data_IF_736006405258
#
_entry.id   IF_736006405258
#
_cell.length_a   1.000
_cell.length_b   1.000
_cell.length_c   1.000
_cell.angle_alpha   90.00
_cell.angle_beta   90.00
_cell.angle_gamma   90.00
#
_symmetry.space_group_name_H-M   'P 1'
#
loop_
_entity.id
_entity.type
_entity.pdbx_description
1 polymer ?
#
# COMPACT_ATOMS: atom_id res chain seq x y z
N UNK A 1 -21.27 0.53 -24.20
CA UNK A 1 -19.58 1.42 -24.13
C UNK A 1 -18.71 0.05 -23.48
N UNK A 2 -17.97 -0.69 -23.98
CA UNK A 2 -16.72 -1.52 -22.71
C UNK A 2 -15.91 -0.18 -23.08
N UNK A 3 -15.73 0.00 -21.08
CA UNK A 3 -15.15 1.33 -20.63
C UNK A 3 -14.92 2.32 -19.45
N UNK A 4 -14.99 1.59 -18.20
CA UNK A 4 -15.75 1.90 -17.05
C UNK A 4 -14.07 1.76 -16.75
N UNK A 5 -13.22 2.57 -16.92
CA UNK A 5 -12.06 3.39 -16.23
C UNK A 5 -12.69 3.24 -15.25
N UNK A 6 -11.82 2.59 -14.05
CA UNK A 6 -12.39 2.69 -12.61
C UNK A 6 -11.57 4.52 -12.42
N UNK A 7 -12.66 5.02 -11.41
CA UNK A 7 -12.26 6.19 -11.10
C UNK A 7 -11.33 6.77 -10.62
N UNK A 8 -10.38 7.37 -10.96
CA UNK A 8 -9.15 8.03 -10.51
C UNK A 8 -8.87 8.70 -9.64
N UNK A 9 -9.54 8.86 -7.97
CA UNK A 9 -9.20 9.81 -7.39
C UNK A 9 -7.93 9.88 -6.41
N UNK A 10 -7.17 9.07 -6.67
CA UNK A 10 -6.19 9.25 -5.43
C UNK A 10 -4.79 8.30 -6.42
N UNK A 11 -5.29 6.95 -7.19
CA UNK A 11 -3.77 6.47 -7.47
C UNK A 11 -4.23 6.00 -8.81
N UNK A 12 -3.64 5.35 -10.07
CA UNK A 12 -4.22 4.65 -10.91
C UNK A 12 -3.42 3.20 -11.06
N UNK A 13 -4.17 2.08 -11.33
CA UNK A 13 -3.58 0.75 -11.60
C UNK A 13 -2.68 0.62 -12.70
N UNK A 14 -2.99 1.56 -13.93
CA UNK A 14 -2.50 1.70 -15.03
C UNK A 14 -0.94 2.11 -14.58
N UNK A 15 -0.72 3.13 -13.86
CA UNK A 15 0.70 3.80 -13.57
C UNK A 15 1.81 2.67 -12.67
N UNK A 16 0.97 2.24 -11.42
CA UNK A 16 1.26 0.89 -10.89
C UNK A 16 1.99 0.18 -12.18
N UNK A 17 0.72 -0.74 -12.81
CA UNK A 17 1.45 -1.74 -13.64
C UNK A 17 2.52 -1.39 -14.86
N UNK A 18 2.71 0.05 -15.11
CA UNK A 18 3.73 0.28 -15.59
C UNK A 18 4.86 0.41 -14.62
N UNK A 19 4.92 1.06 -13.91
CA UNK A 19 6.34 1.11 -12.67
C UNK A 19 6.46 -0.43 -12.42
N UNK A 20 5.33 -1.39 -12.63
CA UNK A 20 6.06 -2.82 -12.42
C UNK A 20 6.67 -3.27 -13.34
N UNK A 21 6.13 -3.05 -14.14
CA UNK A 21 6.68 -3.63 -16.10
C UNK A 21 8.23 -3.06 -16.08
N UNK A 22 8.13 -1.33 -15.56
CA UNK A 22 9.96 -0.80 -15.69
C UNK A 22 10.79 -1.76 -14.90
N UNK A 23 10.48 -1.73 -13.31
CA UNK A 23 11.16 -2.61 -12.75
C UNK A 23 12.22 -4.18 -13.42
N UNK A 24 10.84 -4.17 -13.61
CA UNK A 24 11.73 -5.73 -14.41
C UNK A 24 12.56 -5.53 -15.53
N UNK A 25 11.67 -4.34 -16.46
CA UNK A 25 13.07 -4.16 -16.88
C UNK A 25 14.48 -3.66 -16.71
N UNK A 26 14.46 -3.11 -15.46
CA UNK A 26 15.88 -2.84 -14.81
C UNK A 26 16.98 -3.85 -14.09
N UNK A 27 15.67 -4.61 -13.94
CA UNK A 27 16.75 -6.26 -13.62
C UNK A 27 16.86 -5.85 -12.17
N UNK A 28 15.52 -5.21 -11.71
CA UNK A 28 15.29 -5.32 -10.27
C UNK A 28 14.45 -6.57 -9.54
N UNK A 29 14.93 -7.26 -8.48
CA UNK A 29 14.64 -8.35 -8.41
C UNK A 29 13.95 -8.32 -7.01
N UNK A 30 13.98 -7.38 -6.56
CA UNK A 30 13.33 -6.77 -5.15
C UNK A 30 12.27 -5.53 -5.19
N UNK A 31 11.00 -6.15 -6.12
CA UNK A 31 10.69 -4.83 -5.79
C UNK A 31 8.96 -5.46 -5.31
N UNK A 32 8.51 -4.79 -4.35
CA UNK A 32 7.32 -5.01 -3.58
C UNK A 32 6.31 -3.87 -3.33
N UNK A 33 5.22 -4.06 -3.35
CA UNK A 33 3.70 -3.39 -3.52
C UNK A 33 2.98 -3.51 -2.29
N UNK A 34 2.81 -2.33 -1.54
CA UNK A 34 2.01 -2.12 -0.13
C UNK A 34 0.81 -1.49 -0.95
N UNK A 35 -0.62 -2.19 -0.68
CA UNK A 35 -1.51 -1.78 -1.27
C UNK A 35 -2.69 -1.03 0.03
N UNK A 36 -2.54 -0.16 -0.67
CA UNK A 36 -3.95 0.68 0.66
C UNK A 36 -5.73 0.74 -0.58
N UNK A 37 -6.11 0.17 0.13
CA UNK A 37 -7.66 -0.20 -0.40
C UNK A 37 -8.60 1.03 -0.04
N UNK A 38 -9.39 1.25 -0.94
CA UNK A 38 -10.59 2.47 -0.89
C UNK A 38 -11.31 1.90 -0.53
N UNK A 39 -12.48 1.28 -1.53
CA UNK A 39 -13.41 1.07 -0.87
C UNK A 39 -14.64 2.00 -0.25
N UNK A 40 -14.56 3.64 -0.63
CA UNK A 40 -15.10 4.54 -0.15
C UNK A 40 -15.35 5.54 -1.61
N UNK A 41 -14.13 5.84 -2.63
CA UNK A 41 -14.55 5.99 -3.86
C UNK A 41 -14.44 4.98 -5.04
N UNK A 42 -14.85 3.84 -4.22
CA UNK A 42 -14.80 2.45 -5.39
C UNK A 42 -15.74 1.60 -4.51
N UNK A 43 -16.26 0.83 -5.03
CA UNK A 43 -17.15 -0.22 -4.56
C UNK A 43 -16.71 -0.77 -2.94
N UNK A 44 -16.94 -1.23 -2.36
CA UNK A 44 -16.69 -1.35 -0.36
C UNK A 44 -16.09 -3.03 -1.34
N UNK A 45 -16.27 -3.64 -1.87
CA UNK A 45 -16.08 -4.97 -1.85
C UNK A 45 -15.22 -5.46 -3.45
N UNK A 46 -14.68 -4.28 -4.23
CA UNK A 46 -14.22 -4.07 -5.45
C UNK A 46 -12.68 -4.76 -5.24
N UNK A 47 -11.86 -4.53 -4.11
CA UNK A 47 -10.58 -4.85 -3.53
C UNK A 47 -10.12 -5.95 -4.18
N UNK A 48 -10.42 -7.16 -3.54
CA UNK A 48 -10.03 -8.61 -4.14
C UNK A 48 -9.88 -8.75 -5.31
N UNK A 49 -10.51 -7.88 -6.60
CA UNK A 49 -10.66 -8.06 -8.28
C UNK A 49 -9.28 -7.11 -8.23
N UNK A 50 -9.18 -5.95 -7.72
CA UNK A 50 -8.03 -5.02 -8.13
C UNK A 50 -6.49 -6.05 -7.57
N UNK A 51 -6.70 -6.39 -5.82
CA UNK A 51 -5.51 -7.54 -5.97
C UNK A 51 -4.93 -8.74 -6.80
N UNK A 52 -5.96 -9.71 -7.71
CA UNK A 52 -5.54 -10.28 -7.70
C UNK A 52 -5.39 -9.90 -9.35
N UNK A 53 -5.74 -8.39 -9.79
CA UNK A 53 -4.58 -8.15 -11.08
C UNK A 53 -3.30 -7.66 -10.90
N UNK A 54 -3.03 -6.81 -9.70
CA UNK A 54 -1.64 -6.49 -8.76
C UNK A 54 -0.83 -7.73 -8.72
N UNK A 55 -1.60 -9.07 -8.21
CA UNK A 55 -1.24 -10.06 -7.74
C UNK A 55 -0.29 -10.97 -9.49
N UNK A 56 -0.86 -10.84 -10.30
CA UNK A 56 -1.14 -11.56 -11.61
C UNK A 56 0.12 -10.51 -12.79
N UNK A 57 -0.11 -8.82 -12.16
CA UNK A 57 0.79 -8.24 -13.14
C UNK A 57 2.40 -8.54 -12.18
N UNK A 58 2.24 -8.95 -10.66
CA UNK A 58 3.58 -8.65 -10.25
C UNK A 58 4.17 -10.00 -10.46
N UNK A 59 3.21 -11.37 -10.39
CA UNK A 59 3.99 -12.34 -10.86
C UNK A 59 4.41 -12.83 -12.21
N UNK A 60 4.24 -11.69 -13.26
CA UNK A 60 4.58 -11.79 -14.75
C UNK A 60 5.69 -11.19 -14.38
N UNK A 61 5.95 -10.10 -13.57
CA UNK A 61 7.65 -9.23 -13.55
C UNK A 61 8.46 -9.59 -12.25
N UNK A 62 8.20 -10.75 -11.54
CA UNK A 62 8.96 -11.03 -10.49
C UNK A 62 9.05 -9.98 -9.07
N UNK A 63 7.79 -9.03 -8.90
CA UNK A 63 7.31 -8.34 -8.29
C UNK A 63 6.58 -9.09 -7.29
N UNK A 64 6.14 -8.39 -5.74
CA UNK A 64 5.62 -9.26 -4.99
C UNK A 64 4.78 -8.25 -4.18
N UNK A 65 3.28 -8.43 -3.76
CA UNK A 65 2.22 -7.76 -2.81
C UNK A 65 3.21 -8.32 -1.38
N UNK A 66 3.28 -7.07 -0.72
CA UNK A 66 3.96 -7.24 0.45
C UNK A 66 3.21 -7.11 1.86
N UNK A 67 2.20 -6.02 1.51
CA UNK A 67 1.49 -5.44 2.35
C UNK A 67 -0.31 -5.33 1.61
N UNK A 68 -1.13 -5.33 2.82
CA UNK A 68 -2.61 -4.62 1.92
C UNK A 68 -3.33 -4.10 3.65
N UNK A 69 -3.76 -3.08 3.62
CA UNK A 69 -4.36 -1.92 4.56
C UNK A 69 -5.49 -1.28 3.66
N UNK A 70 -6.45 -1.02 4.76
CA UNK A 70 -7.13 0.13 4.35
C UNK A 70 -7.03 1.36 4.41
N UNK A 71 -8.02 2.29 3.61
CA UNK A 71 -7.20 3.38 3.56
C UNK A 71 -7.89 4.46 4.79
N UNK A 72 -8.48 3.68 5.90
CA UNK A 72 -8.99 4.40 6.93
C UNK A 72 -7.50 4.50 7.98
N UNK A 73 -6.93 3.80 7.59
CA UNK A 73 -5.80 3.94 8.15
C UNK A 73 -4.48 3.71 7.60
N UNK A 74 -4.48 4.08 6.85
CA UNK A 74 -3.25 4.26 6.06
C UNK A 74 -3.07 5.87 4.85
N UNK A 75 -4.57 6.17 5.01
CA UNK A 75 -4.85 7.43 4.49
C UNK A 75 -5.72 8.34 5.10
N UNK A 76 -5.51 8.63 6.44
CA UNK A 76 -5.55 9.72 7.31
C UNK A 76 -5.58 10.87 7.17
N UNK A 77 -6.29 12.44 7.37
CA UNK A 77 -6.03 13.58 7.45
C UNK A 77 -5.95 14.27 8.13
N UNK A 78 -6.66 13.85 9.30
CA UNK A 78 -7.28 14.50 10.76
C UNK A 78 -6.47 14.40 11.81
N UNK A 79 -5.13 14.22 11.49
CA UNK A 79 -3.54 13.77 12.49
C UNK A 79 -3.87 12.72 13.63
N UNK A 80 -5.27 11.36 13.35
CA UNK A 80 -5.27 10.47 13.69
C UNK A 80 -3.91 9.76 13.71
N UNK A 81 -3.27 9.66 14.99
CA UNK A 81 -1.85 9.05 14.90
C UNK A 81 -1.50 7.40 15.29
N UNK A 82 -3.11 7.33 15.87
CA UNK A 82 -3.05 5.98 16.44
C UNK A 82 -3.44 4.90 15.12
N UNK A 83 -4.39 5.59 13.67
CA UNK A 83 -4.77 5.05 12.78
C UNK A 83 -3.40 4.72 11.58
N UNK A 84 -2.36 6.15 11.68
CA UNK A 84 -1.23 6.31 10.48
C UNK A 84 0.05 5.07 11.26
N UNK A 85 -0.16 5.08 12.50
CA UNK A 85 0.58 4.09 13.27
C UNK A 85 0.60 2.47 13.07
N UNK A 86 -0.60 2.50 13.00
CA UNK A 86 -0.91 0.63 11.94
C UNK A 86 -0.18 0.54 10.60
N UNK A 87 -0.73 1.83 9.70
CA UNK A 87 -0.22 1.95 8.33
C UNK A 87 1.36 1.81 8.47
N UNK A 88 2.14 2.60 9.38
CA UNK A 88 3.67 2.72 9.41
C UNK A 88 4.20 1.31 10.11
N UNK A 89 3.66 0.39 11.15
CA UNK A 89 4.05 -0.85 11.85
C UNK A 89 3.78 -2.01 10.52
N UNK A 90 3.07 -1.52 9.82
CA UNK A 90 2.82 -2.69 8.64
C UNK A 90 3.95 -2.25 7.67
N UNK A 91 4.13 -1.29 7.50
CA UNK A 91 5.27 -1.05 6.03
C UNK A 91 6.68 -1.04 6.42
N UNK A 92 6.85 -0.69 8.05
CA UNK A 92 8.09 -0.92 8.50
C UNK A 92 8.81 -2.24 9.52
N UNK A 93 7.93 -2.22 10.15
CA UNK A 93 7.85 -3.55 11.15
C UNK A 93 7.23 -4.45 10.64
N UNK A 94 6.42 -4.69 9.72
CA UNK A 94 5.86 -5.65 9.27
C UNK A 94 5.12 -6.43 9.93
N UNK A 95 4.25 -5.79 10.34
CA UNK A 95 3.12 -6.28 11.99
C UNK A 95 1.50 -5.79 11.13
N UNK A 96 1.07 -7.11 11.34
CA UNK A 96 -0.49 -7.22 10.59
C UNK A 96 -0.75 -9.24 10.84
N UNK A 97 -1.78 -9.50 10.31
CA UNK A 97 -2.06 -10.41 10.23
C UNK A 97 -1.72 -11.15 8.88
N UNK A 98 -0.79 -11.87 9.44
CA UNK A 98 0.03 -12.86 8.47
C UNK A 98 -0.78 -13.70 7.18
N UNK A 99 -0.64 -13.64 6.18
CA UNK A 99 -1.07 -14.40 5.24
C UNK A 99 -0.30 -14.71 3.93
N UNK A 100 -1.08 -15.73 3.38
CA UNK A 100 0.19 -16.18 1.96
C UNK A 100 -0.51 -16.29 0.91
N UNK A 101 -1.82 -15.82 0.66
CA UNK A 101 -2.28 -15.32 -0.54
C UNK A 101 -3.21 -13.77 -0.39
N UNK A 102 -2.76 -13.07 -0.76
CA UNK A 102 -3.37 -11.84 -0.54
C UNK A 102 -5.25 -11.47 -0.96
N UNK A 103 -5.18 -12.34 -2.30
CA UNK A 103 -6.63 -12.51 -2.65
C UNK A 103 -7.25 -13.33 -1.57
N UNK A 104 -6.91 -13.89 -1.47
CA UNK A 104 -8.06 -14.95 -0.26
C UNK A 104 -8.23 -14.25 1.20
N UNK A 105 -6.72 -13.56 1.32
CA UNK A 105 -7.58 -12.65 2.73
C UNK A 105 -8.07 -11.36 2.39
N UNK A 106 -8.28 -11.18 1.27
CA UNK A 106 -9.12 -10.08 1.15
C UNK A 106 -10.89 -10.38 1.24
N UNK A 107 -11.23 -12.03 0.89
CA UNK A 107 -12.15 -12.71 0.74
C UNK A 107 -12.66 -12.88 2.04
N UNK A 108 -11.88 -13.71 2.98
CA UNK A 108 -11.73 -13.73 4.22
C UNK A 108 -11.82 -12.39 5.36
N UNK A 109 -11.87 -10.89 4.79
CA UNK A 109 -12.07 -9.85 5.12
C UNK A 109 -13.36 -9.39 5.33
N UNK A 110 -13.92 -9.95 3.93
CA UNK A 110 -15.25 -9.41 3.84
C UNK A 110 -16.29 -10.51 4.58
N UNK A 111 -16.08 -11.91 4.64
CA UNK A 111 -16.30 -12.74 5.51
C UNK A 111 -16.44 -12.34 6.99
N UNK A 112 -15.68 -11.46 7.32
CA UNK A 112 -15.80 -11.01 8.82
C UNK A 112 -16.52 -9.65 8.81
N UNK A 113 -17.09 -9.26 7.76
CA UNK A 113 -17.92 -8.42 7.47
C UNK A 113 -16.91 -6.85 7.36
N UNK A 114 -15.99 -6.83 6.96
CA UNK A 114 -14.74 -5.75 6.83
C UNK A 114 -14.36 -5.54 5.56
N UNK A 115 -14.92 -4.42 4.66
CA UNK A 115 -15.41 -3.83 3.79
C UNK A 115 -13.43 -3.47 3.15
N UNK A 116 -12.98 -2.62 1.66
CA UNK A 116 -12.03 -2.65 1.21
C UNK A 116 -11.69 -1.30 2.25
N UNK A 117 -12.01 -0.32 3.10
CA UNK A 117 -12.10 0.94 4.22
C UNK A 117 -11.37 0.72 5.00
N UNK A 118 -12.12 -0.30 5.20
CA UNK A 118 -11.25 -0.76 6.75
C UNK A 118 -10.44 -1.87 7.11
N UNK A 119 -9.78 -2.46 5.80
CA UNK A 119 -9.02 -3.83 5.91
C UNK A 119 -8.06 -3.34 7.03
N UNK A 120 -7.89 -4.63 7.63
CA UNK A 120 -6.52 -4.21 8.67
C UNK A 120 -5.79 -4.72 8.32
N UNK A 121 -4.60 -4.35 8.93
CA UNK A 121 -3.13 -4.38 8.47
C UNK A 121 -2.70 -6.15 8.22
N UNK A 122 -2.66 -6.36 7.05
CA UNK A 122 -2.20 -7.49 6.41
C UNK A 122 -1.10 -7.75 5.60
N UNK A 123 -0.01 -8.37 6.37
CA UNK A 123 1.20 -8.57 5.67
C UNK A 123 1.24 -9.70 4.82
N UNK A 124 1.97 -10.32 4.33
CA UNK A 124 2.49 -10.99 2.96
C UNK A 124 3.64 -11.76 3.81
N UNK A 125 3.39 -13.56 4.52
CA UNK A 125 4.53 -14.01 4.65
C UNK A 125 5.22 -14.96 4.49
N UNK A 126 5.45 -15.04 3.11
CA UNK A 126 5.98 -15.59 1.82
C UNK A 126 7.14 -14.58 1.43
N UNK A 127 6.93 -13.44 1.71
CA UNK A 127 8.29 -12.47 1.29
C UNK A 127 8.85 -10.96 2.57
N UNK A 128 9.70 -11.12 2.61
CA UNK A 128 9.64 -9.53 3.04
C UNK A 128 10.23 -8.56 2.79
N UNK A 129 9.27 -7.65 2.35
CA UNK A 129 9.39 -6.16 2.16
C UNK A 129 8.97 -4.92 2.84
N UNK A 130 9.51 -5.11 4.05
CA UNK A 130 9.55 -4.24 4.88
C UNK A 130 10.56 -3.18 4.21
N UNK A 131 10.11 -1.72 4.40
CA UNK A 131 10.66 -0.25 4.12
C UNK A 131 12.21 -0.67 5.45
N UNK A 132 13.23 -0.47 4.90
CA UNK A 132 14.59 -0.65 5.20
C UNK A 132 15.25 0.94 4.87
N UNK A 133 16.48 1.20 5.85
CA UNK A 133 17.05 1.75 5.66
C UNK A 133 17.88 1.77 4.15
N UNK A 134 17.85 3.22 3.40
CA UNK A 134 18.59 2.64 1.88
C UNK A 134 17.52 2.28 1.15
N UNK A 135 16.21 1.96 1.28
CA UNK A 135 15.60 1.77 0.55
C UNK A 135 14.80 2.78 -0.81
N UNK A 136 14.36 2.61 -1.62
CA UNK A 136 13.59 3.52 -2.68
C UNK A 136 12.26 3.13 -2.31
N UNK A 137 11.24 4.26 -2.47
CA UNK A 137 9.82 4.39 -2.15
C UNK A 137 9.34 5.09 -3.13
N UNK A 138 8.17 4.42 -4.15
CA UNK A 138 7.43 5.40 -4.96
C UNK A 138 6.14 5.49 -4.20
N UNK A 139 5.76 6.59 -4.23
CA UNK A 139 4.33 6.72 -3.11
C UNK A 139 3.11 7.39 -4.49
N UNK A 140 2.28 6.76 -5.24
CA UNK A 140 2.19 6.65 -6.40
C UNK A 140 0.80 7.28 -6.68
N UNK A 141 0.16 7.65 -5.35
CA UNK A 141 -0.85 8.58 -4.97
C UNK A 141 -0.61 10.15 -5.65
N UNK A 142 -1.69 10.52 -6.66
CA UNK A 142 -1.38 11.85 -6.94
C UNK A 142 -2.36 12.76 -6.51
N UNK A 143 -3.25 12.45 -5.91
CA UNK A 143 -3.75 12.95 -4.45
C UNK A 143 -2.85 13.17 -3.45
N UNK A 144 -2.42 14.64 -2.73
CA UNK A 144 -1.44 14.68 -1.95
C UNK A 144 -2.65 14.37 -0.81
N UNK A 145 -3.32 14.93 -0.39
CA UNK A 145 -4.18 15.38 1.17
C UNK A 145 -4.12 14.26 1.50
N UNK A 146 -3.85 13.39 1.70
CA UNK A 146 -4.25 12.16 2.39
C UNK A 146 -3.14 11.01 2.29
N UNK A 147 -1.96 11.59 2.02
CA UNK A 147 -0.93 10.86 1.59
C UNK A 147 0.50 11.72 2.66
N UNK A 148 0.38 12.64 3.11
CA UNK A 148 0.91 13.32 3.96
C UNK A 148 1.24 13.28 5.50
N UNK A 149 0.14 12.57 5.48
CA UNK A 149 0.57 12.25 7.62
C UNK A 149 1.64 10.65 7.57
N UNK A 150 1.29 10.00 6.63
CA UNK A 150 2.28 9.00 6.51
C UNK A 150 3.85 9.24 6.12
N UNK A 151 3.87 9.96 4.54
CA UNK A 151 4.89 10.81 4.16
C UNK A 151 5.63 11.32 5.65
N UNK A 152 5.13 12.38 6.04
CA UNK A 152 5.81 12.96 7.18
C UNK A 152 6.44 11.83 8.33
N UNK A 153 5.77 10.83 8.36
CA UNK A 153 6.35 10.37 9.82
C UNK A 153 7.59 8.87 9.30
N UNK A 154 7.50 8.57 7.67
CA UNK A 154 8.30 7.83 6.87
C UNK A 154 9.53 8.57 7.14
N UNK A 155 9.71 10.34 6.77
CA UNK A 155 10.83 11.07 6.28
C UNK A 155 11.17 12.21 6.59
N UNK A 156 10.06 12.66 7.30
CA UNK A 156 10.58 14.50 8.01
C UNK A 156 10.31 14.56 9.16
N UNK A 157 9.42 13.71 10.20
CA UNK A 157 9.59 13.88 11.43
C UNK A 157 8.90 12.69 12.27
N UNK A 158 10.46 12.53 13.31
CA UNK A 158 10.49 11.37 14.35
C UNK A 158 9.04 11.76 15.38
N UNK A 159 8.49 11.11 15.59
CA UNK A 159 7.29 11.31 16.32
C UNK A 159 7.49 9.83 17.52
N UNK A 160 7.91 9.90 18.50
CA UNK A 160 8.67 9.00 19.65
C UNK A 160 7.40 9.26 20.75
N UNK A 161 6.78 9.55 21.02
CA UNK A 161 5.61 9.60 21.64
C UNK A 161 4.56 8.66 21.25
N UNK A 162 4.38 8.66 20.11
CA UNK A 162 3.33 7.93 19.46
C UNK A 162 4.39 6.95 18.50
N UNK A 163 5.02 6.11 19.15
CA UNK A 163 6.26 5.37 18.84
C UNK A 163 6.76 5.09 17.09
N UNK A 164 6.94 5.96 16.02
CA UNK A 164 6.92 6.08 15.03
C UNK A 164 8.67 6.88 14.83
N UNK A 165 9.29 6.53 13.78
CA UNK A 165 10.66 6.85 13.25
C UNK A 165 11.02 7.37 12.11
N UNK A 166 11.86 8.29 11.29
CA UNK A 166 11.65 8.18 10.43
C UNK A 166 12.91 6.97 9.90
N UNK A 167 12.72 6.69 8.59
CA UNK A 167 13.32 6.01 7.69
C UNK A 167 14.50 6.31 7.30
N UNK A 168 16.22 6.58 8.18
CA UNK A 168 17.08 7.04 7.39
C UNK A 168 17.42 6.32 6.09
N UNK A 169 17.89 7.31 5.41
CA UNK A 169 18.92 6.91 3.86
C UNK A 169 17.53 6.52 2.58
N UNK A 170 16.66 6.73 3.34
CA UNK A 170 14.89 6.43 2.18
C UNK A 170 15.38 7.38 1.26
N UNK A 171 14.79 6.96 -0.30
CA UNK A 171 14.88 7.75 -1.32
C UNK A 171 13.35 7.69 -1.50
N UNK A 172 12.92 8.46 -1.07
CA UNK A 172 11.30 8.56 -1.66
C UNK A 172 10.67 9.82 -2.37
N UNK A 173 9.97 9.05 -3.31
CA UNK A 173 9.29 9.49 -4.33
C UNK A 173 7.92 9.57 -4.49
N UNK A 174 7.11 10.92 -4.72
CA UNK A 174 5.96 11.46 -4.84
C UNK A 174 5.56 11.81 -6.60
N UNK A 175 4.23 11.37 -6.43
CA UNK A 175 3.80 11.85 -8.05
C UNK A 175 3.46 13.10 -8.02
N UNK A 176 3.48 13.67 -7.03
CA UNK A 176 2.96 15.43 -6.84
C UNK A 176 3.59 15.70 -5.77
N UNK A 177 3.65 17.20 -5.40
CA UNK A 177 4.68 17.55 -4.77
C UNK A 177 3.68 17.81 -3.23
#
# INVERSE_FOLDING_TARGET
>A
CPGHTPLRFHSSLDHLFKLIEISKEYGLDKTFVHCFMDGRDTDPKSGAGFIQQIADTCAANGAHIASIIGRFYAMDRDKRWNRVKEAYDLLVEGKGKEATDMVKAMEESYADGVTDEFVKPIVNSTVNGTIEEGDVVIFINFRNDRAKELTQVLTQQDMPEEGMHTVKGLQYYCMTP
#
